data_IF_923735353876
#
_entry.id   IF_923735353876
#
_cell.length_a   1.000
_cell.length_b   1.000
_cell.length_c   1.000
_cell.angle_alpha   90.00
_cell.angle_beta   90.00
_cell.angle_gamma   90.00
#
_symmetry.space_group_name_H-M   'P 1'
#
loop_
_entity.id
_entity.type
_entity.pdbx_description
1 polymer ?
#
# COMPACT_ATOMS: atom_id res chain seq x y z
N UNK A 1 17.95 -5.57 -9.35
CA UNK A 1 17.67 -4.87 -8.57
C UNK A 1 16.15 -5.31 -8.51
N UNK A 2 16.19 -6.27 -7.45
CA UNK A 2 14.46 -7.30 -7.53
C UNK A 2 13.45 -6.16 -7.29
N UNK A 3 12.14 -5.64 -8.23
CA UNK A 3 11.67 -4.40 -7.45
C UNK A 3 10.86 -4.94 -6.73
N UNK A 4 11.13 -3.48 -5.51
CA UNK A 4 10.29 -3.98 -4.08
C UNK A 4 8.84 -4.01 -4.59
N UNK A 5 8.05 -5.03 -4.85
CA UNK A 5 6.38 -4.92 -5.31
C UNK A 5 5.67 -5.65 -4.02
N UNK A 6 4.47 -4.55 -3.39
CA UNK A 6 4.02 -4.93 -2.31
C UNK A 6 2.71 -6.14 -2.21
N UNK A 7 2.69 -6.36 -3.49
CA UNK A 7 1.22 -7.18 -4.17
C UNK A 7 1.97 -7.94 -5.70
N UNK A 8 2.20 -9.45 -5.39
CA UNK A 8 2.44 -9.86 -6.76
C UNK A 8 0.76 -11.08 -6.81
N UNK A 9 0.33 -10.93 -7.86
CA UNK A 9 -0.84 -11.84 -8.30
C UNK A 9 -0.42 -13.14 -9.05
N UNK A 10 -0.49 -14.36 -8.00
CA UNK A 10 -0.69 -15.59 -8.86
C UNK A 10 -1.63 -16.16 -9.80
N UNK A 11 -1.81 -15.97 -11.02
CA UNK A 11 -2.65 -16.39 -11.96
C UNK A 11 -3.03 -17.86 -12.24
N UNK A 12 -3.74 -18.71 -11.55
CA UNK A 12 -3.62 -20.46 -12.03
C UNK A 12 -5.03 -20.37 -12.71
N UNK A 13 -4.54 -20.63 -14.05
CA UNK A 13 -5.52 -20.92 -14.71
C UNK A 13 -6.12 -22.31 -14.83
N UNK A 14 -6.61 -22.75 -15.17
CA UNK A 14 -7.53 -23.62 -15.59
C UNK A 14 -8.12 -23.37 -16.83
N UNK A 15 -8.03 -23.98 -17.96
CA UNK A 15 -8.90 -23.71 -19.57
C UNK A 15 -7.89 -21.99 -20.10
N UNK A 16 -9.46 -21.56 -21.25
CA UNK A 16 -8.91 -20.92 -21.42
C UNK A 16 -9.03 -19.57 -21.01
N UNK A 17 -7.71 -18.20 -20.88
CA UNK A 17 -7.68 -17.35 -20.29
C UNK A 17 -7.20 -15.73 -21.21
N UNK A 18 -8.18 -14.73 -20.88
CA UNK A 18 -7.41 -13.78 -21.37
C UNK A 18 -6.72 -13.00 -21.06
N UNK A 19 -5.17 -12.82 -20.77
CA UNK A 19 -4.36 -12.44 -20.38
C UNK A 19 -4.10 -10.88 -20.50
N UNK A 20 -4.55 -9.88 -21.19
CA UNK A 20 -5.35 -8.89 -21.14
C UNK A 20 -5.53 -8.30 -20.23
N UNK A 21 -7.10 -8.99 -19.83
CA UNK A 21 -7.89 -9.11 -18.81
C UNK A 21 -7.75 -9.07 -17.70
N UNK A 22 -6.47 -10.11 -17.73
CA UNK A 22 -6.23 -10.91 -16.10
C UNK A 22 -4.67 -9.53 -15.28
N UNK A 23 -3.90 -9.46 -16.42
CA UNK A 23 -2.92 -8.26 -16.38
C UNK A 23 -3.49 -7.04 -15.46
N UNK A 24 -4.38 -6.34 -16.52
CA UNK A 24 -5.08 -5.08 -16.37
C UNK A 24 -6.12 -5.18 -15.04
N UNK A 25 -6.24 -6.01 -14.92
CA UNK A 25 -7.25 -6.35 -13.12
C UNK A 25 -6.13 -5.97 -12.27
N UNK A 26 -4.72 -7.08 -12.60
CA UNK A 26 -4.02 -6.77 -11.06
C UNK A 26 -3.48 -5.56 -11.37
N UNK A 27 -3.47 -4.31 -12.95
CA UNK A 27 -2.88 -3.40 -12.54
C UNK A 27 -4.09 -2.55 -11.86
N UNK A 28 -5.42 -2.32 -12.22
CA UNK A 28 -6.21 -1.87 -11.38
C UNK A 28 -6.38 -1.60 -10.01
N UNK A 29 -6.36 -3.18 -9.44
CA UNK A 29 -6.41 -3.02 -7.96
C UNK A 29 -4.33 -2.82 -7.38
N UNK A 30 -3.59 -1.93 -7.92
CA UNK A 30 -2.79 -2.06 -7.56
C UNK A 30 -1.52 -2.98 -7.40
N UNK A 31 -1.54 -3.73 -7.95
CA UNK A 31 -0.55 -4.90 -8.03
C UNK A 31 0.56 -4.31 -9.06
N UNK A 32 1.87 -4.66 -8.77
CA UNK A 32 3.02 -4.41 -9.68
C UNK A 32 3.65 -5.49 -10.54
N UNK A 33 3.45 -6.62 -10.24
CA UNK A 33 3.75 -7.87 -10.57
C UNK A 33 2.58 -9.07 -10.55
N UNK A 34 2.68 -9.78 -11.36
CA UNK A 34 1.86 -11.24 -11.81
C UNK A 34 2.88 -12.15 -11.91
N UNK A 35 2.21 -13.47 -12.04
CA UNK A 35 3.29 -14.96 -12.48
C UNK A 35 2.02 -15.70 -12.99
N UNK A 36 2.12 -16.45 -13.72
CA UNK A 36 1.06 -17.10 -14.54
C UNK A 36 1.34 -19.00 -14.68
N UNK A 37 1.11 -19.63 -14.37
CA UNK A 37 1.27 -20.90 -14.42
C UNK A 37 0.92 -21.67 -16.43
N UNK A 38 0.19 -20.64 -17.08
CA UNK A 38 0.08 -20.79 -18.45
C UNK A 38 -0.18 -19.37 -19.25
N UNK A 39 0.05 -19.57 -20.77
CA UNK A 39 -0.17 -18.50 -21.76
C UNK A 39 1.05 -17.53 -21.52
N UNK A 40 2.23 -18.23 -21.06
CA UNK A 40 3.30 -17.31 -20.55
C UNK A 40 3.62 -15.81 -21.88
N UNK A 41 3.48 -16.24 -23.35
CA UNK A 41 3.52 -15.27 -24.13
C UNK A 41 2.75 -14.01 -24.46
N UNK A 42 1.43 -14.58 -24.24
CA UNK A 42 0.31 -13.62 -23.83
C UNK A 42 0.60 -12.94 -22.83
N UNK A 43 1.28 -13.23 -21.87
CA UNK A 43 0.98 -12.62 -20.11
C UNK A 43 2.72 -11.49 -20.48
N UNK A 44 3.61 -11.93 -21.24
CA UNK A 44 4.34 -10.93 -21.59
C UNK A 44 4.22 -9.76 -22.21
N UNK A 45 3.26 -9.66 -23.25
CA UNK A 45 2.66 -8.67 -24.04
C UNK A 45 1.86 -7.63 -23.44
N UNK A 46 1.04 -8.49 -22.75
CA UNK A 46 -0.10 -7.92 -21.68
C UNK A 46 0.66 -7.16 -20.27
N UNK A 47 1.66 -7.48 -19.76
CA UNK A 47 2.56 -7.17 -18.75
C UNK A 47 3.26 -6.06 -19.56
N UNK A 48 4.24 -6.17 -20.66
CA UNK A 48 4.35 -5.12 -21.40
C UNK A 48 3.40 -3.66 -21.41
N UNK A 49 2.58 -4.11 -22.00
CA UNK A 49 1.87 -3.22 -22.40
C UNK A 49 1.03 -2.03 -20.97
N UNK A 50 0.49 -2.59 -20.13
CA UNK A 50 0.35 -2.23 -18.77
C UNK A 50 1.50 -2.16 -17.82
N UNK A 51 2.38 -2.19 -17.93
CA UNK A 51 3.91 -2.10 -17.23
C UNK A 51 3.56 -2.33 -15.86
N UNK A 52 3.40 -4.14 -16.06
CA UNK A 52 3.46 -4.99 -15.17
C UNK A 52 4.77 -6.15 -15.15
N UNK A 53 5.13 -6.34 -14.41
CA UNK A 53 6.51 -7.09 -14.29
C UNK A 53 5.93 -8.57 -14.05
N UNK A 54 6.24 -9.26 -15.22
CA UNK A 54 6.05 -10.74 -14.94
C UNK A 54 7.09 -11.47 -13.98
N UNK A 55 6.86 -12.15 -12.73
CA UNK A 55 7.70 -12.23 -11.73
C UNK A 55 7.57 -14.12 -12.46
N UNK A 56 9.22 -14.29 -12.34
CA UNK A 56 8.86 -16.11 -12.57
C UNK A 56 8.51 -16.79 -11.51
N UNK A 57 7.94 -18.14 -11.58
CA UNK A 57 7.17 -19.08 -10.68
C UNK A 57 7.57 -18.90 -9.06
N UNK A 58 6.64 -18.83 -7.96
CA UNK A 58 7.20 -18.30 -6.85
C UNK A 58 5.86 -18.85 -6.48
N UNK A 59 6.19 -19.84 -4.99
CA UNK A 59 4.67 -20.06 -3.82
C UNK A 59 3.80 -18.86 -3.51
N UNK A 60 2.68 -18.65 -3.95
CA UNK A 60 1.56 -17.72 -3.62
C UNK A 60 0.72 -18.41 -2.10
N UNK A 61 0.07 -18.02 -1.62
CA UNK A 61 -0.48 -18.73 -0.91
C UNK A 61 -2.03 -17.73 -1.29
N UNK A 62 -2.84 -18.60 -0.36
CA UNK A 62 -4.95 -18.57 -0.31
C UNK A 62 -5.00 -17.63 0.40
N UNK A 63 -5.79 -16.72 0.10
CA UNK A 63 -6.07 -15.88 0.73
C UNK A 63 -7.75 -15.61 0.69
N UNK A 64 -8.62 -14.87 1.62
CA UNK A 64 -9.93 -14.14 1.24
C UNK A 64 -10.08 -13.01 1.61
N UNK A 65 -11.23 -12.35 1.91
CA UNK A 65 -11.81 -11.36 2.22
C UNK A 65 -11.35 -10.24 3.27
N UNK A 66 -11.14 -11.56 4.18
CA UNK A 66 -11.71 -11.22 5.89
C UNK A 66 -9.79 -11.09 6.02
N UNK A 67 -8.82 -11.85 5.85
CA UNK A 67 -7.46 -11.88 6.06
C UNK A 67 -6.60 -10.92 4.95
N UNK A 68 -6.65 -10.46 3.55
CA UNK A 68 -6.25 -10.47 2.39
C UNK A 68 -5.58 -8.62 3.03
N UNK A 69 -6.11 -8.07 3.56
CA UNK A 69 -5.30 -6.53 3.92
C UNK A 69 -4.37 -7.18 5.38
N UNK A 70 -4.85 -7.73 6.13
CA UNK A 70 -4.00 -7.61 7.58
C UNK A 70 -2.80 -8.75 6.94
N UNK A 71 -2.35 -9.24 6.07
CA UNK A 71 -1.76 -10.32 5.22
C UNK A 71 -0.74 -9.27 4.84
N UNK A 72 -1.22 -8.45 3.71
CA UNK A 72 -0.52 -7.47 2.74
C UNK A 72 0.09 -6.74 3.51
N UNK A 73 -0.31 -6.14 4.64
CA UNK A 73 0.08 -4.93 5.49
C UNK A 73 1.44 -5.60 6.56
N UNK A 74 0.69 -6.66 7.07
CA UNK A 74 1.72 -7.36 7.50
C UNK A 74 3.47 -7.84 6.98
N UNK A 75 2.90 -8.60 5.76
CA UNK A 75 4.13 -8.42 5.15
C UNK A 75 4.79 -7.64 4.66
N UNK A 76 4.04 -6.62 4.46
CA UNK A 76 5.14 -4.73 3.71
C UNK A 76 5.77 -4.91 4.96
N UNK A 77 4.96 -4.57 6.31
CA UNK A 77 6.00 -4.38 7.89
C UNK A 77 6.94 -5.10 8.02
N UNK A 78 7.00 -6.35 7.39
CA UNK A 78 8.08 -7.17 7.33
C UNK A 78 9.08 -7.43 6.36
N UNK A 79 8.75 -5.91 5.49
CA UNK A 79 9.85 -5.89 3.74
C UNK A 79 9.92 -7.25 2.82
N UNK A 80 8.74 -7.77 2.72
CA UNK A 80 8.32 -8.70 2.55
C UNK A 80 7.07 -8.50 1.41
N UNK A 81 6.98 -9.36 0.37
CA UNK A 81 6.23 -9.27 -0.72
C UNK A 81 4.96 -9.96 -0.36
N UNK A 82 3.54 -9.72 -0.63
CA UNK A 82 2.62 -10.97 -0.79
C UNK A 82 2.02 -11.35 -1.98
N UNK A 83 2.65 -12.55 -2.42
CA UNK A 83 2.32 -13.51 -3.21
C UNK A 83 0.87 -13.99 -3.50
N UNK A 84 -0.10 -13.49 -3.73
CA UNK A 84 -1.80 -14.25 -3.58
C UNK A 84 -1.57 -15.32 -4.56
N UNK A 85 -2.45 -16.03 -4.78
CA UNK A 85 -3.02 -17.27 -5.58
C UNK A 85 -4.39 -16.88 -6.00
N UNK A 86 -4.34 -16.75 -7.36
CA UNK A 86 -5.56 -16.13 -8.07
C UNK A 86 -6.12 -17.60 -8.75
N UNK A 87 -7.45 -17.80 -8.45
CA UNK A 87 -7.98 -18.80 -9.32
C UNK A 87 -8.64 -18.47 -10.74
N UNK A 88 -8.30 -19.00 -11.47
CA UNK A 88 -8.72 -18.57 -13.29
C UNK A 88 -9.59 -19.75 -13.65
N UNK A 89 -10.82 -19.46 -13.86
CA UNK A 89 -11.82 -20.80 -14.71
C UNK A 89 -12.03 -20.68 -16.01
N UNK A 90 -11.53 -20.88 -17.15
CA UNK A 90 -12.32 -20.64 -18.30
C UNK A 90 -12.31 -18.45 -18.45
N UNK A 91 -11.48 -18.53 -17.98
CA UNK A 91 -11.22 -16.97 -17.83
C UNK A 91 -11.89 -16.06 -16.78
N UNK A 92 -12.44 -16.69 -15.57
CA UNK A 92 -13.14 -15.73 -15.12
C UNK A 92 -13.13 -16.10 -13.62
N UNK A 93 -12.94 -15.64 -12.65
CA UNK A 93 -12.93 -15.52 -11.53
C UNK A 93 -14.53 -15.69 -10.91
N UNK A 94 -14.66 -16.26 -9.57
CA UNK A 94 -15.74 -16.76 -9.30
C UNK A 94 -15.83 -15.76 -7.74
N UNK A 95 -17.26 -15.86 -7.10
CA UNK A 95 -17.64 -15.10 -6.53
C UNK A 95 -16.51 -14.65 -5.22
N UNK A 96 -15.93 -15.79 -4.62
CA UNK A 96 -15.03 -15.29 -3.58
C UNK A 96 -13.50 -15.21 -3.81
N UNK A 97 -13.40 -14.84 -5.64
CA UNK A 97 -12.15 -14.48 -5.68
C UNK A 97 -12.34 -12.90 -6.11
N UNK A 98 -13.54 -12.79 -6.73
CA UNK A 98 -14.00 -11.40 -7.22
C UNK A 98 -14.00 -10.49 -5.38
N UNK A 99 -14.92 -11.24 -4.72
CA UNK A 99 -14.95 -10.74 -3.41
C UNK A 99 -13.42 -10.18 -2.85
N UNK A 100 -12.40 -11.27 -2.88
CA UNK A 100 -10.97 -11.12 -2.80
C UNK A 100 -10.44 -9.38 -3.19
N UNK A 101 -10.46 -9.73 -4.69
CA UNK A 101 -9.89 -8.25 -5.50
C UNK A 101 -10.78 -7.58 -5.26
N UNK A 102 -12.08 -7.20 -4.75
CA UNK A 102 -12.58 -6.11 -4.84
C UNK A 102 -12.13 -5.51 -2.98
N UNK A 103 -11.96 -6.55 -1.90
CA UNK A 103 -11.69 -5.83 -0.83
C UNK A 103 -10.22 -5.26 -1.30
N UNK A 104 -9.42 -5.79 -2.06
CA UNK A 104 -7.91 -5.46 -2.06
C UNK A 104 -7.88 -4.02 -2.92
N UNK A 105 -9.03 -3.56 -4.20
CA UNK A 105 -8.63 -2.54 -4.84
C UNK A 105 -9.75 -1.50 -3.99
N UNK A 106 -9.91 -1.80 -3.00
CA UNK A 106 -11.22 -0.44 -1.76
C UNK A 106 -9.77 0.06 -1.06
N UNK A 107 -9.35 -0.99 -0.45
CA UNK A 107 -8.43 -0.76 0.10
C UNK A 107 -6.47 0.52 -0.65
N UNK A 108 -6.59 0.02 -1.98
CA UNK A 108 -5.67 0.33 -2.65
C UNK A 108 -5.84 1.21 -3.37
N UNK A 109 -7.33 1.58 -3.62
CA UNK A 109 -7.50 2.81 -3.94
C UNK A 109 -7.21 3.90 -3.21
N UNK A 110 -7.43 3.90 -1.83
CA UNK A 110 -7.12 4.97 -0.66
C UNK A 110 -5.53 5.17 -0.36
N UNK A 111 -5.13 3.47 0.03
CA UNK A 111 -3.55 3.49 0.26
C UNK A 111 -2.48 3.14 -0.52
N UNK A 112 -2.96 2.46 -1.58
CA UNK A 112 -2.34 1.93 -2.53
C UNK A 112 -0.93 2.68 -2.47
N UNK A 113 -0.92 4.16 -2.95
CA UNK A 113 0.43 5.14 -2.88
C UNK A 113 1.62 5.17 -1.57
N UNK A 114 0.69 4.84 -0.36
CA UNK A 114 1.30 4.71 0.68
C UNK A 114 2.23 3.78 0.65
N UNK A 115 1.19 2.67 0.63
CA UNK A 115 1.87 1.20 0.13
C UNK A 115 3.00 0.83 -0.43
N UNK A 116 2.70 0.92 -1.93
CA UNK A 116 3.96 0.69 -3.26
C UNK A 116 4.71 1.46 -2.93
N UNK A 117 4.72 3.01 -2.72
CA UNK A 117 5.69 3.61 -2.91
C UNK A 117 6.66 3.92 -1.67
N UNK A 118 6.37 3.58 -0.49
CA UNK A 118 6.70 3.34 0.95
C UNK A 118 7.95 2.28 0.81
N UNK A 119 9.06 2.62 1.87
CA UNK A 119 10.29 1.92 2.02
C UNK A 119 10.23 2.01 3.16
N UNK A 120 11.36 0.68 4.19
CA UNK A 120 11.17 1.17 5.72
C UNK A 120 11.79 2.37 6.18
N UNK A 121 11.37 2.43 7.09
CA UNK A 121 11.73 3.73 7.55
C UNK A 121 12.35 3.97 8.98
N UNK A 122 13.44 4.73 9.44
CA UNK A 122 14.16 4.49 10.91
C UNK A 122 13.22 5.16 11.64
N UNK A 123 12.13 5.54 11.45
CA UNK A 123 11.46 6.58 12.41
C UNK A 123 10.34 4.91 13.28
N UNK A 124 10.31 5.28 14.47
CA UNK A 124 9.10 4.03 15.27
C UNK A 124 8.03 5.10 15.77
N UNK A 125 7.07 3.77 15.88
CA UNK A 125 5.53 4.86 16.39
C UNK A 125 5.24 3.54 17.51
N UNK A 126 4.96 3.86 18.26
CA UNK A 126 4.11 3.16 19.71
C UNK A 126 3.24 2.29 19.31
N UNK A 127 2.47 2.69 18.35
CA UNK A 127 1.37 1.56 17.84
C UNK A 127 1.64 1.58 15.76
N UNK A 128 1.21 0.30 15.44
CA UNK A 128 1.78 0.67 13.90
C UNK A 128 3.02 0.59 13.72
N UNK A 129 3.28 0.48 12.55
CA UNK A 129 4.64 0.95 11.67
C UNK A 129 4.67 2.17 11.05
N UNK A 130 5.91 2.36 10.26
CA UNK A 130 6.08 3.35 9.31
C UNK A 130 7.01 3.09 8.08
N UNK A 131 6.10 3.37 7.28
CA UNK A 131 6.99 3.51 5.86
C UNK A 131 7.34 5.07 5.58
N UNK A 132 8.08 5.21 5.03
CA UNK A 132 9.16 6.94 4.37
C UNK A 132 8.54 6.60 2.58
N UNK A 133 8.14 7.62 2.22
CA UNK A 133 8.22 7.82 0.55
C UNK A 133 9.68 7.55 -0.22
N UNK A 134 9.70 6.35 -0.72
CA UNK A 134 10.81 6.41 -2.01
C UNK A 134 11.66 7.40 -2.88
N UNK A 135 10.29 8.18 -3.17
CA UNK A 135 10.60 9.38 -3.71
C UNK A 135 10.38 10.95 -3.32
N UNK A 136 9.86 11.04 -1.81
CA UNK A 136 9.59 12.34 -1.17
C UNK A 136 10.18 11.78 0.14
N UNK A 137 11.11 11.92 0.49
CA UNK A 137 11.92 11.76 1.70
C UNK A 137 11.38 12.53 2.80
N UNK A 138 10.18 13.98 2.52
CA UNK A 138 9.87 14.31 3.33
C UNK A 138 8.10 13.80 3.77
N UNK A 139 7.69 12.78 2.69
CA UNK A 139 6.60 11.82 3.49
C UNK A 139 6.80 10.80 4.07
N UNK A 140 6.22 10.52 5.75
CA UNK A 140 6.30 9.47 5.99
C UNK A 140 4.73 8.85 5.61
N UNK A 141 4.59 7.72 6.08
CA UNK A 141 3.13 6.95 6.38
C UNK A 141 2.97 6.32 7.71
N UNK A 142 1.97 6.69 8.41
CA UNK A 142 2.03 5.49 9.68
C UNK A 142 0.77 4.58 9.45
N UNK A 143 0.88 3.67 9.29
CA UNK A 143 0.32 2.56 9.31
C UNK A 143 -0.65 1.75 10.53
N UNK A 144 -1.89 2.28 11.11
CA UNK A 144 -2.28 2.31 12.27
C UNK A 144 -3.68 1.25 11.44
N UNK A 145 -3.44 -0.16 13.15
CA UNK A 145 -5.20 -0.95 13.02
C UNK A 145 -5.88 -0.89 13.95
N UNK A 146 -7.24 -0.46 13.61
CA UNK A 146 -8.09 -0.52 14.51
C UNK A 146 -8.18 -1.82 15.71
N UNK A 147 -8.53 -1.48 16.55
CA UNK A 147 -9.42 0.33 17.45
C UNK A 147 -8.24 0.81 17.54
N UNK A 148 -8.74 2.09 16.82
CA UNK A 148 -7.50 3.32 16.83
C UNK A 148 -7.65 3.74 18.48
N UNK A 149 -6.28 3.78 18.85
CA UNK A 149 -5.75 4.86 20.22
C UNK A 149 -6.41 6.09 20.36
N UNK A 150 -6.30 6.68 21.44
CA UNK A 150 -6.58 8.27 21.42
C UNK A 150 -5.31 8.96 20.80
N UNK A 151 -4.51 8.51 20.70
CA UNK A 151 -3.22 9.02 20.70
C UNK A 151 -2.02 8.60 19.98
N UNK A 152 -1.14 8.43 19.27
CA UNK A 152 -0.02 7.31 18.80
C UNK A 152 1.38 8.38 19.16
N UNK A 153 2.34 7.70 19.40
CA UNK A 153 3.73 8.96 19.64
C UNK A 153 4.64 8.07 18.51
N UNK A 154 5.13 9.11 17.88
CA UNK A 154 6.20 8.98 16.73
C UNK A 154 7.48 9.88 17.66
N UNK A 155 9.11 8.56 17.09
CA UNK A 155 10.17 9.21 17.30
C UNK A 155 11.02 8.97 16.50
N UNK A 156 12.27 9.88 16.57
CA UNK A 156 13.40 9.63 15.37
C UNK A 156 13.01 11.11 14.43
N UNK A 157 12.36 11.83 14.50
CA UNK A 157 12.16 12.83 13.58
C UNK A 157 12.88 14.30 14.21
N UNK A 158 13.48 14.60 13.58
CA UNK A 158 14.92 15.33 13.87
C UNK A 158 13.86 17.33 14.01
N UNK A 159 13.15 17.58 13.24
CA UNK A 159 12.21 18.57 12.99
C UNK A 159 10.10 18.49 13.40
N UNK A 160 10.13 19.40 13.95
CA UNK A 160 8.10 19.72 14.07
C UNK A 160 7.68 19.41 12.15
N UNK A 161 7.23 18.29 12.26
CA UNK A 161 6.18 18.19 10.90
C UNK A 161 5.42 19.74 10.54
N UNK A 162 5.19 19.99 9.36
CA UNK A 162 4.27 20.89 8.92
C UNK A 162 2.87 20.53 9.18
N UNK A 163 2.55 19.13 8.62
CA UNK A 163 1.37 18.55 8.59
C UNK A 163 1.24 17.04 8.71
N UNK A 164 -0.16 16.96 9.66
CA UNK A 164 -0.39 15.58 9.81
C UNK A 164 -1.71 15.08 9.55
N UNK A 165 -1.72 14.35 8.49
CA UNK A 165 -3.55 14.18 8.11
C UNK A 165 -3.53 12.84 8.25
N UNK A 166 -4.93 12.37 8.07
CA UNK A 166 -5.77 11.28 7.49
C UNK A 166 -5.21 10.90 6.14
N UNK A 167 -5.10 10.41 5.28
CA UNK A 167 -4.68 9.84 3.82
C UNK A 167 -6.06 9.80 3.40
N UNK A 168 -7.37 8.79 4.17
CA UNK A 168 -8.20 9.36 3.82
C UNK A 168 -8.81 10.66 3.38
N UNK A 169 -9.66 11.15 3.21
CA UNK A 169 -10.27 12.37 2.77
C UNK A 169 -8.88 13.68 3.07
N UNK A 170 -7.73 13.51 3.40
CA UNK A 170 -6.87 14.52 3.38
C UNK A 170 -7.31 15.62 5.11
N UNK A 171 -7.76 14.84 5.91
CA UNK A 171 -8.63 15.19 7.21
C UNK A 171 -7.52 15.55 8.43
N UNK A 172 -7.06 16.68 8.40
CA UNK A 172 -6.05 17.17 9.56
C UNK A 172 -5.67 16.64 10.73
N UNK A 173 -4.88 15.88 11.32
CA UNK A 173 -4.82 16.11 12.25
C UNK A 173 -4.07 16.89 13.60
N UNK A 174 -4.99 17.32 15.10
CA UNK A 174 -3.58 18.10 15.79
C UNK A 174 -2.45 16.61 16.55
N UNK A 175 -1.31 17.81 16.48
CA UNK A 175 0.12 16.91 17.05
C UNK A 175 0.53 18.54 17.86
N UNK A 176 1.43 17.59 18.33
CA UNK A 176 2.71 18.53 19.51
C UNK A 176 3.84 17.76 19.33
N UNK A 177 5.27 18.73 18.82
CA UNK A 177 6.43 18.46 18.78
C UNK A 177 7.16 18.99 19.92
N UNK A 178 7.28 18.21 20.45
CA UNK A 178 8.75 18.40 21.94
C UNK A 178 9.58 17.17 21.87
N UNK A 179 10.75 17.64 22.71
CA UNK A 179 11.79 16.98 22.52
C UNK A 179 12.18 15.65 21.88
N UNK A 180 11.86 15.98 20.38
CA UNK A 180 11.95 15.12 19.30
C UNK A 180 10.79 13.70 19.42
N UNK A 181 9.79 14.05 20.13
CA UNK A 181 8.70 13.62 19.78
C UNK A 181 7.39 14.02 19.43
N UNK A 182 7.32 13.38 18.47
CA UNK A 182 5.85 13.84 18.00
C UNK A 182 4.05 12.99 18.42
N UNK A 183 3.51 13.43 19.21
CA UNK A 183 2.38 13.02 19.47
C UNK A 183 0.94 13.58 19.12
N UNK A 184 0.51 12.75 18.46
CA UNK A 184 -0.52 12.88 17.32
C UNK A 184 -2.12 12.64 18.21
N UNK A 185 -2.82 13.54 18.07
CA UNK A 185 -4.11 13.05 18.42
C UNK A 185 -5.04 12.20 17.53
N UNK A 186 -5.65 11.42 17.27
CA UNK A 186 -6.26 10.32 16.18
C UNK A 186 -7.72 10.96 16.34
N UNK A 187 -7.99 11.14 15.51
CA UNK A 187 -9.79 11.36 15.27
C UNK A 187 -10.09 10.61 14.33
N UNK A 188 -11.57 9.80 14.60
CA UNK A 188 -11.67 8.71 13.64
C UNK A 188 -11.95 8.76 12.39
N UNK A 189 -11.56 8.58 11.08
CA UNK A 189 -11.41 8.72 9.81
C UNK A 189 -12.99 8.32 9.35
N UNK A 190 -12.90 8.78 8.16
CA UNK A 190 -14.29 8.48 7.38
C UNK A 190 -14.30 6.98 7.09
N UNK A 191 -13.42 6.13 6.49
CA UNK A 191 -13.75 4.85 5.75
C UNK A 191 -13.68 3.97 7.58
N UNK A 192 -14.49 2.83 6.98
CA UNK A 192 -14.28 1.71 8.22
C UNK A 192 -13.28 1.12 8.12
N UNK A 193 -12.35 0.88 7.14
CA UNK A 193 -10.97 0.25 7.32
C UNK A 193 -10.56 -0.09 8.21
N UNK A 194 -10.35 -1.41 8.58
CA UNK A 194 -9.27 -1.78 9.49
C UNK A 194 -8.01 -1.39 9.82
N UNK A 195 -7.33 -1.48 8.64
CA UNK A 195 -5.94 -0.69 8.39
C UNK A 195 -6.07 0.47 7.79
N UNK A 196 -5.31 1.84 8.35
CA UNK A 196 -6.07 2.85 8.21
C UNK A 196 -4.35 3.75 7.79
N UNK A 197 -4.10 4.72 7.35
CA UNK A 197 -2.76 5.29 7.15
C UNK A 197 -3.39 6.83 7.31
N UNK A 198 -2.50 7.66 8.00
CA UNK A 198 -2.12 8.83 8.11
C UNK A 198 -0.71 9.21 7.37
N UNK A 199 -0.34 9.91 7.00
CA UNK A 199 0.51 10.99 6.81
C UNK A 199 1.19 12.10 7.22
N UNK A 200 2.98 11.66 7.31
CA UNK A 200 3.64 12.73 8.21
C UNK A 200 4.03 13.74 7.08
N UNK A 201 3.71 15.10 6.81
CA UNK A 201 4.33 15.47 6.11
C UNK A 201 5.45 16.34 6.67
N UNK A 202 7.04 16.41 6.39
CA UNK A 202 7.63 16.59 6.99
C UNK A 202 8.03 18.53 6.80
N UNK A 203 8.50 19.70 7.57
CA UNK A 203 8.89 20.68 6.86
C UNK A 203 9.96 21.05 6.08
N UNK A 204 9.43 21.59 4.89
CA UNK A 204 10.66 21.96 3.76
C UNK A 204 11.38 23.49 3.94
N UNK A 205 12.71 23.04 3.98
CA UNK A 205 13.40 24.68 3.71
C UNK A 205 12.34 25.46 2.57
N UNK A 206 11.95 25.15 1.65
CA UNK A 206 11.52 26.04 0.70
C UNK A 206 10.16 26.96 1.68
N UNK A 207 9.22 25.44 2.31
CA UNK A 207 8.01 26.61 3.37
C UNK A 207 8.19 27.55 4.29
N UNK A 208 9.70 27.94 4.12
CA UNK A 208 9.90 29.04 4.75
C UNK A 208 10.33 29.83 3.59
N UNK A 209 10.32 29.56 2.66
CA UNK A 209 10.38 30.90 1.27
C UNK A 209 9.17 31.82 1.31
N UNK A 210 8.44 32.45 2.39
CA UNK A 210 7.39 33.24 2.44
C UNK A 210 7.46 34.80 1.61
N UNK A 211 7.59 34.73 0.79
CA UNK A 211 7.28 36.00 -0.01
C UNK A 211 8.19 37.41 -0.35
N UNK A 212 8.62 36.87 -1.53
CA UNK A 212 9.74 37.85 -2.46
C UNK A 212 8.13 38.23 -3.19
N UNK A 213 8.24 39.81 -2.30
CA UNK A 213 7.34 40.78 -2.95
C UNK A 213 8.04 41.14 -4.36
N UNK A 214 7.66 41.50 -5.55
CA UNK A 214 8.36 41.84 -6.64
C UNK A 214 7.28 43.36 -7.08
#
# INVERSE_FOLDING_TARGET
>A
MNPDFAIVLTFKINGNADADFLVKTARNIGARAVITNAQKDDFKEACSKYTIFLADEADGVDLNSDDVIDTIVTNRQNGKNTIINIPVTDGKFDDITQKLLDTINSWMHLFGHALNEGKSSTLESNNGFILENRHADYQKYVFVKRPLPEKIEVTGLTQEPNRVEWIDHRTDLDFTFKDGKLIINLTEPESDLAWQVLRIQAHRPEDDIIHTEF
#
